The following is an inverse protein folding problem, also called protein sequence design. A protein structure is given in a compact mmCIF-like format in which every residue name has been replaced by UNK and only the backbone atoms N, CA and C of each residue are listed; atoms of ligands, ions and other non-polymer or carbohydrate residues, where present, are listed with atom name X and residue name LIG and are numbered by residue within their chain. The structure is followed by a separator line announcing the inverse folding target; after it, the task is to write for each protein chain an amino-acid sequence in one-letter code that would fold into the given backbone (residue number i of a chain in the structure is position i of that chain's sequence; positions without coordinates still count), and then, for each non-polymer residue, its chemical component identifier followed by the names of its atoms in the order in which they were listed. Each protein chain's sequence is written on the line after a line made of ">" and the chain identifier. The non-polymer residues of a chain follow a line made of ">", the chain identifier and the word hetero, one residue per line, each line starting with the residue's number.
data_IF_237286130558
#
_entry.id   IF_237286130558
#
_cell.length_a   1.000
_cell.length_b   1.000
_cell.length_c   1.000
_cell.angle_alpha   90.00
_cell.angle_beta   90.00
_cell.angle_gamma   90.00
#
_symmetry.space_group_name_H-M   'P 1'
#
loop_
_entity.id
_entity.type
_entity.pdbx_description
1 polymer ?
#
# COMPACT_ATOMS: atom_id res chain seq x y z
N UNK A 1 19.34 -21.01 -9.30
CA UNK A 1 17.60 -20.45 -8.80
C UNK A 1 17.94 -19.57 -7.21
N UNK A 2 17.92 -18.79 -7.21
CA UNK A 2 17.65 -18.22 -6.06
C UNK A 2 16.27 -18.49 -5.16
N UNK A 3 15.93 -18.77 -3.64
CA UNK A 3 15.18 -18.65 -2.88
C UNK A 3 14.37 -18.63 -1.61
N UNK A 4 13.56 -17.89 -1.55
CA UNK A 4 13.23 -17.62 -0.01
C UNK A 4 12.37 -18.39 0.91
N UNK A 5 12.52 -18.90 1.90
CA UNK A 5 11.58 -19.45 3.00
C UNK A 5 10.37 -18.83 3.01
N UNK A 6 9.05 -19.16 3.27
CA UNK A 6 8.06 -18.06 3.64
C UNK A 6 8.50 -17.48 4.84
N UNK A 7 8.84 -18.34 6.20
CA UNK A 7 9.46 -17.45 7.18
C UNK A 7 9.90 -15.91 7.16
N UNK A 8 11.33 -16.12 6.10
CA UNK A 8 12.49 -15.38 5.54
C UNK A 8 11.43 -14.20 4.81
N UNK A 9 10.72 -14.60 3.92
CA UNK A 9 9.70 -13.46 3.32
C UNK A 9 8.31 -12.72 4.20
N UNK A 10 8.08 -12.90 5.24
CA UNK A 10 7.11 -12.84 6.58
C UNK A 10 8.15 -11.83 7.23
N UNK A 11 9.02 -11.99 7.25
CA UNK A 11 10.40 -11.01 8.16
C UNK A 11 11.18 -9.88 7.41
N UNK A 12 11.21 -10.27 6.29
CA UNK A 12 11.44 -8.79 5.29
C UNK A 12 9.83 -8.28 4.80
N UNK A 13 9.05 -8.40 4.79
CA UNK A 13 7.89 -7.80 4.69
C UNK A 13 7.49 -7.23 5.98
N UNK A 14 8.09 -7.88 6.54
CA UNK A 14 7.88 -7.03 8.08
C UNK A 14 8.40 -5.74 8.43
N UNK A 15 9.72 -5.81 7.97
CA UNK A 15 10.85 -4.66 8.14
C UNK A 15 10.59 -3.76 6.90
N UNK A 16 10.21 -4.53 5.60
CA UNK A 16 9.50 -3.32 4.51
C UNK A 16 8.37 -2.42 5.03
N UNK A 17 7.76 -3.37 5.76
CA UNK A 17 6.58 -2.28 6.57
C UNK A 17 6.81 -1.20 7.01
N UNK A 18 8.05 -1.25 7.74
CA UNK A 18 8.28 0.01 8.92
C UNK A 18 9.08 0.89 7.89
N UNK A 19 9.52 0.90 6.45
CA UNK A 19 10.08 1.67 6.01
C UNK A 19 9.11 2.56 4.48
N UNK A 20 8.05 2.00 4.31
CA UNK A 20 7.18 2.06 3.13
C UNK A 20 5.96 1.78 3.60
N UNK A 21 5.22 2.70 2.89
CA UNK A 21 3.77 2.32 2.56
C UNK A 21 3.24 1.02 1.83
N UNK A 22 3.35 -0.24 2.74
CA UNK A 22 3.15 -1.66 1.99
C UNK A 22 1.73 -1.73 1.85
N UNK A 23 1.17 -2.54 0.75
CA UNK A 23 -0.39 -2.54 0.52
C UNK A 23 -0.17 -3.88 0.28
N UNK A 24 -1.15 -4.80 0.49
CA UNK A 24 -1.40 -6.50 -0.02
C UNK A 24 -2.45 -6.88 0.16
N UNK A 25 -3.04 -8.22 -0.25
CA UNK A 25 -3.80 -8.56 -0.27
C UNK A 25 -4.34 -8.85 1.68
N UNK A 26 -5.79 -8.40 1.71
CA UNK A 26 -6.31 -8.64 3.47
C UNK A 26 -7.32 -9.28 3.17
N UNK A 27 -7.94 -10.18 4.51
CA UNK A 27 -9.28 -10.30 4.51
C UNK A 27 -10.29 -8.71 5.51
N UNK A 28 -10.93 -8.42 5.15
CA UNK A 28 -11.79 -7.44 5.46
C UNK A 28 -12.86 -7.70 5.47
N UNK A 29 -13.34 -7.83 6.59
CA UNK A 29 -15.11 -8.43 7.13
C UNK A 29 -15.45 -9.62 5.91
N UNK A 30 -14.98 -10.57 5.78
CA UNK A 30 -15.16 -11.62 4.38
C UNK A 30 -14.81 -11.69 2.94
N UNK A 31 -14.12 -10.27 2.78
CA UNK A 31 -13.97 -9.25 1.45
C UNK A 31 -12.68 -9.50 1.49
N UNK A 32 -11.94 -10.06 0.31
CA UNK A 32 -10.40 -9.65 -0.06
C UNK A 32 -10.31 -8.32 -0.59
N UNK A 33 -9.83 -7.69 -0.16
CA UNK A 33 -9.03 -6.16 -0.89
C UNK A 33 -7.45 -5.68 -0.30
N UNK A 34 -7.10 -5.28 -1.71
CA UNK A 34 -6.03 -4.46 -1.27
C UNK A 34 -6.00 -3.66 -0.18
N UNK A 35 -5.11 -3.66 0.74
CA UNK A 35 -5.04 -2.63 1.96
C UNK A 35 -3.45 -2.46 2.22
N UNK A 36 -3.63 -1.20 2.80
CA UNK A 36 -2.29 -1.08 3.95
C UNK A 36 -2.40 -2.06 5.04
N UNK A 37 -1.33 -2.67 5.33
CA UNK A 37 -0.51 -3.63 6.20
C UNK A 37 0.29 -3.35 6.97
N UNK A 38 0.44 -3.25 8.18
CA UNK A 38 1.47 -2.93 8.70
C UNK A 38 2.30 -4.07 9.61
N UNK A 39 2.33 -4.95 9.21
CA UNK A 39 2.87 -6.66 8.83
C UNK A 39 2.39 -7.11 8.24
N UNK A 40 3.00 -8.50 7.84
CA UNK A 40 2.91 -9.74 6.97
C UNK A 40 1.82 -10.48 7.54
N UNK A 41 1.71 -10.44 9.07
CA UNK A 41 0.56 -11.20 9.55
C UNK A 41 -1.10 -10.60 9.34
N UNK A 42 -1.08 -9.78 8.88
CA UNK A 42 -2.12 -8.90 7.69
C UNK A 42 -2.29 -9.68 6.55
N UNK A 43 -1.34 -10.22 5.84
CA UNK A 43 -1.05 -10.19 4.59
C UNK A 43 -2.11 -11.75 4.31
N UNK A 44 -2.68 -11.79 3.48
CA UNK A 44 -3.44 -13.33 2.63
C UNK A 44 -2.60 -13.70 1.40
N UNK A 45 -1.70 -14.59 2.26
CA UNK A 45 -0.87 -15.29 1.59
C UNK A 45 -1.20 -16.33 0.64
N UNK A 46 -2.50 -16.95 0.99
CA UNK A 46 -3.22 -17.97 0.24
C UNK A 46 -4.18 -17.54 -0.72
N UNK A 47 -4.45 -17.71 -2.10
CA UNK A 47 -4.35 -17.49 -3.35
C UNK A 47 -6.19 -17.33 -3.63
N UNK A 48 -6.46 -15.68 -3.15
CA UNK A 48 -7.84 -15.65 -3.22
C UNK A 48 -7.78 -14.02 -4.31
N UNK A 49 -9.09 -14.18 -5.13
CA UNK A 49 -8.85 -12.70 -5.99
C UNK A 49 -9.22 -11.30 -5.28
N UNK A 50 -8.48 -10.34 -5.20
CA UNK A 50 -9.37 -9.19 -4.13
C UNK A 50 -10.62 -8.92 -5.30
N UNK A 51 -11.05 -8.19 -4.49
CA UNK A 51 -12.68 -7.55 -5.35
C UNK A 51 -12.31 -6.72 -6.14
N UNK A 52 -11.83 -5.63 -5.98
CA UNK A 52 -11.44 -4.18 -6.10
C UNK A 52 -9.76 -4.40 -6.69
N UNK A 53 -9.55 -3.85 -7.83
CA UNK A 53 -8.18 -3.82 -8.39
C UNK A 53 -7.24 -2.63 -7.84
N UNK A 54 -5.65 -3.07 -7.77
CA UNK A 54 -4.79 -2.29 -6.86
C UNK A 54 -5.19 -1.15 -7.90
N UNK A 55 -5.46 -0.27 -8.98
CA UNK A 55 -5.69 1.04 -8.91
C UNK A 55 -5.96 1.61 -7.86
N UNK A 56 -6.94 1.41 -7.28
CA UNK A 56 -7.19 2.30 -6.16
C UNK A 56 -5.51 3.27 -4.95
N UNK A 57 -4.98 2.38 -5.17
CA UNK A 57 -3.67 2.61 -4.60
C UNK A 57 -2.41 3.52 -5.95
N UNK A 58 -2.86 2.99 -6.36
CA UNK A 58 -1.78 3.95 -7.99
C UNK A 58 -2.18 4.84 -8.37
N UNK A 59 -3.81 5.22 -8.69
CA UNK A 59 -4.35 6.05 -8.29
C UNK A 59 -5.48 6.70 -7.81
N UNK A 60 -5.16 7.30 -6.18
CA UNK A 60 -5.93 7.95 -5.53
C UNK A 60 -7.01 9.17 -6.07
N UNK A 61 -8.02 8.26 -5.47
CA UNK A 61 -9.49 9.66 -5.73
C UNK A 61 -9.05 10.64 -5.78
N UNK A 62 -8.47 11.43 -4.68
CA UNK A 62 -8.52 12.29 -4.11
C UNK A 62 -6.98 12.41 -3.54
N UNK A 63 -6.10 13.65 -4.21
CA UNK A 63 -4.81 13.86 -3.78
C UNK A 63 -4.95 15.71 -2.74
N UNK A 64 -4.13 15.27 -1.81
CA UNK A 64 -3.98 16.97 -0.92
C UNK A 64 -2.44 17.75 -1.85
N UNK A 65 -3.31 18.57 -2.72
CA UNK A 65 -2.69 19.55 -3.42
C UNK A 65 -1.44 20.65 -2.20
N UNK A 66 -2.61 21.07 -1.57
CA UNK A 66 -2.18 21.88 -0.62
C UNK A 66 -2.13 21.83 1.35
N UNK A 67 -1.68 22.34 2.04
CA UNK A 67 -2.13 22.44 3.25
C UNK A 67 -1.84 23.86 3.62
N UNK A 68 -2.93 24.23 4.72
CA UNK A 68 -2.87 25.40 4.98
C UNK A 68 -3.21 25.70 6.72
N UNK A 69 -2.14 26.02 7.19
CA UNK A 69 -2.53 25.95 8.52
C UNK A 69 -2.06 27.11 9.29
N UNK A 70 -3.32 27.69 10.24
CA UNK A 70 -2.63 28.99 10.52
C UNK A 70 -2.65 28.86 12.28
N UNK A 71 -1.54 29.26 12.66
CA UNK A 71 -1.43 29.50 14.30
C UNK A 71 -0.84 30.87 14.67
N UNK A 72 -2.22 31.50 15.52
CA UNK A 72 -2.26 32.22 15.98
C UNK A 72 -2.59 33.45 15.17
N UNK A 73 -1.63 34.47 14.83
CA UNK A 73 -1.36 35.34 13.53
C UNK A 73 -0.44 35.00 12.29
N UNK A 74 -0.11 33.93 12.01
CA UNK A 74 0.24 33.15 11.27
C UNK A 74 -0.34 32.29 9.95
N UNK A 75 -0.07 32.38 8.81
CA UNK A 75 -0.29 31.31 8.43
C UNK A 75 0.73 31.09 7.46
N UNK A 76 0.74 29.32 7.82
CA UNK A 76 1.89 28.37 6.77
C UNK A 76 0.97 27.84 6.10
N UNK A 77 1.54 27.81 4.55
CA UNK A 77 1.07 27.54 3.07
C UNK A 77 2.16 26.52 2.86
N UNK A 78 2.06 24.89 2.39
CA UNK A 78 3.11 23.75 1.82
C UNK A 78 2.42 23.59 0.74
N UNK A 79 3.12 23.43 -0.31
CA UNK A 79 2.58 22.50 -1.50
C UNK A 79 3.16 20.87 -1.02
N UNK A 80 1.57 20.34 -1.00
CA UNK A 80 2.22 18.97 -0.86
C UNK A 80 2.33 17.86 -1.45
N UNK A 81 3.78 17.81 -2.07
CA UNK A 81 3.54 16.50 -3.32
C UNK A 81 3.93 15.30 -2.40
N UNK A 82 3.24 14.25 -3.70
CA UNK A 82 2.76 13.45 -2.82
C UNK A 82 4.57 12.13 -2.60
N UNK A 83 5.30 12.08 -1.72
CA UNK A 83 5.93 11.99 -1.48
C UNK A 83 5.85 10.12 -0.90
N UNK A 84 5.35 9.54 -1.43
CA UNK A 84 5.05 8.33 -0.80
C UNK A 84 6.06 6.98 -1.30
N UNK A 85 6.80 6.61 -0.72
CA UNK A 85 7.53 4.88 -1.18
C UNK A 85 6.33 4.32 -0.77
N UNK A 86 5.60 3.26 -2.07
CA UNK A 86 4.58 2.16 -1.73
C UNK A 86 5.23 1.08 -2.26
N UNK A 87 4.73 0.04 -1.88
CA UNK A 87 4.83 -1.33 -2.21
C UNK A 87 3.32 -1.88 -2.58
N UNK A 88 3.36 -2.51 -3.50
CA UNK A 88 2.35 -3.67 -3.43
C UNK A 88 2.86 -4.67 -3.61
N UNK A 89 1.99 -5.33 -2.44
CA UNK A 89 2.77 -7.35 -2.69
C UNK A 89 1.71 -7.72 -2.82
N UNK A 90 2.49 -8.64 -3.49
CA UNK A 90 0.81 -9.75 -3.60
C UNK A 90 -0.32 -9.46 -5.36
N UNK A 91 0.79 -8.46 -6.08
CA UNK A 91 -0.58 -8.21 -7.18
C UNK A 91 -0.58 -9.09 -8.42
N UNK A 92 -1.97 -8.92 -8.75
CA UNK A 92 -1.95 -9.99 -9.63
C UNK A 92 -2.16 -9.58 -11.15
N UNK A 93 -1.28 -10.31 -12.02
CA UNK A 93 -1.16 -9.89 -13.10
C UNK A 93 -1.48 -9.22 -14.12
N UNK A 94 -3.11 -9.83 -13.75
CA UNK A 94 -3.94 -9.12 -14.87
C UNK A 94 -4.02 -7.68 -14.24
N UNK A 95 -3.90 -7.11 -13.12
CA UNK A 95 -4.41 -6.18 -12.47
C UNK A 95 -2.60 -5.28 -12.88
N UNK A 96 -1.36 -5.78 -12.89
CA UNK A 96 -0.31 -5.08 -13.60
C UNK A 96 -0.48 -5.01 -14.95
N UNK A 97 -0.82 -5.85 -15.80
CA UNK A 97 -1.20 -5.24 -17.10
C UNK A 97 -2.08 -4.00 -17.51
N UNK A 98 -3.14 -3.86 -16.81
CA UNK A 98 -3.50 -2.67 -16.64
C UNK A 98 -3.05 -1.30 -16.52
N UNK A 99 -1.65 -1.59 -16.17
CA UNK A 99 -0.93 -0.25 -16.17
C UNK A 99 0.80 0.03 -17.33
N UNK A 100 0.34 -1.16 -18.01
CA UNK A 100 1.33 -0.90 -19.35
C UNK A 100 0.63 -0.15 -20.26
#
# INVERSE_FOLDING_TARGET
>A
MKYVTLDNLKKWLDDLAQEVDLVAPRDVDGHVLYRPVASSAEILFEYQRPELSAKEFIFPNTEVLLRIEKRRNEVKQEEVLPERKQVIFGLRPCDAHGFE
#
